data_IF_148614556951
#
_entry.id   IF_148614556951
#
_cell.length_a   1.000
_cell.length_b   1.000
_cell.length_c   1.000
_cell.angle_alpha   90.00
_cell.angle_beta   90.00
_cell.angle_gamma   90.00
#
_symmetry.space_group_name_H-M   'P 1'
#
loop_
_entity.id
_entity.type
_entity.pdbx_description
1 polymer ?
#
# COMPACT_ATOMS: atom_id res chain seq x y z
N UNK A 1 -18.17 6.70 -0.07
CA UNK A 1 -17.77 5.44 -1.37
C UNK A 1 -18.56 6.29 -2.43
N UNK A 2 -18.36 5.98 -3.36
CA UNK A 2 -19.03 6.34 -4.67
C UNK A 2 -19.49 4.79 -5.34
N UNK A 3 -20.62 4.67 -5.96
CA UNK A 3 -20.87 3.45 -6.48
C UNK A 3 -19.92 3.10 -8.31
N UNK A 4 -20.07 1.55 -8.11
CA UNK A 4 -19.25 1.50 -9.63
C UNK A 4 -19.64 2.13 -10.67
N UNK A 5 -21.08 2.29 -10.86
CA UNK A 5 -21.79 3.43 -11.81
C UNK A 5 -21.29 4.81 -11.51
N UNK A 6 -20.65 5.44 -10.44
CA UNK A 6 -20.68 7.03 -10.13
C UNK A 6 -18.97 7.00 -10.71
N UNK A 7 -17.91 5.67 -10.12
CA UNK A 7 -16.82 5.58 -10.95
C UNK A 7 -16.67 5.59 -12.22
N UNK A 8 -17.49 4.82 -13.06
CA UNK A 8 -17.69 4.23 -14.07
C UNK A 8 -17.64 5.62 -14.84
N UNK A 9 -18.71 6.78 -14.82
CA UNK A 9 -19.11 7.89 -15.44
C UNK A 9 -17.62 8.61 -14.73
N UNK A 10 -16.77 9.20 -13.85
CA UNK A 10 -15.93 9.70 -13.41
C UNK A 10 -14.69 9.35 -14.47
N UNK A 11 -14.71 7.84 -14.84
CA UNK A 11 -13.65 7.36 -15.69
C UNK A 11 -14.10 7.44 -17.00
N UNK A 12 -15.02 7.80 -17.30
CA UNK A 12 -15.22 7.43 -19.02
C UNK A 12 -15.47 5.99 -19.44
N UNK A 13 -15.83 5.54 -18.90
CA UNK A 13 -15.68 3.77 -19.10
C UNK A 13 -17.51 3.21 -18.45
N UNK A 14 -17.32 2.24 -18.69
CA UNK A 14 -18.47 0.99 -18.61
C UNK A 14 -18.56 0.74 -17.06
N UNK A 15 -19.68 0.77 -16.40
CA UNK A 15 -19.73 0.05 -15.02
C UNK A 15 -19.56 -1.85 -15.67
N UNK A 16 -19.78 -2.50 -16.71
CA UNK A 16 -19.32 -3.90 -16.76
C UNK A 16 -17.82 -4.10 -16.65
N UNK A 17 -16.96 -2.93 -17.19
CA UNK A 17 -15.69 -2.91 -16.98
C UNK A 17 -15.04 -2.37 -15.76
N UNK A 18 -15.67 -2.13 -14.53
CA UNK A 18 -15.56 -1.72 -13.95
C UNK A 18 -15.42 -3.20 -12.38
N UNK A 19 -16.70 -3.37 -12.82
CA UNK A 19 -16.92 -5.15 -12.37
C UNK A 19 -15.94 -5.88 -12.65
N UNK A 20 -15.57 -5.99 -13.80
CA UNK A 20 -14.12 -6.70 -14.62
C UNK A 20 -13.39 -6.72 -13.39
N UNK A 21 -12.34 -5.44 -13.72
CA UNK A 21 -11.73 -5.42 -12.62
C UNK A 21 -11.92 -5.57 -11.07
N UNK A 22 -13.32 -5.33 -10.53
CA UNK A 22 -13.09 -5.54 -9.24
C UNK A 22 -13.27 -7.00 -9.34
N UNK A 23 -13.90 -8.13 -9.77
CA UNK A 23 -13.60 -9.27 -10.05
C UNK A 23 -12.33 -10.56 -10.61
N UNK A 24 -11.32 -9.48 -10.72
CA UNK A 24 -10.27 -9.98 -11.14
C UNK A 24 -10.57 -10.63 -12.46
N UNK A 25 -11.33 -10.38 -13.45
CA UNK A 25 -11.71 -10.93 -14.57
C UNK A 25 -10.22 -10.44 -15.64
N UNK A 26 -10.08 -9.06 -15.69
CA UNK A 26 -9.17 -8.14 -16.43
C UNK A 26 -8.51 -7.16 -15.42
N UNK A 27 -7.33 -7.09 -15.69
CA UNK A 27 -6.14 -6.32 -14.85
C UNK A 27 -6.24 -4.79 -15.38
N UNK A 28 -6.84 -4.32 -15.21
CA UNK A 28 -6.69 -2.30 -15.37
C UNK A 28 -5.24 -2.03 -15.91
N UNK A 29 -4.82 -1.50 -16.88
CA UNK A 29 -3.48 -0.68 -17.06
C UNK A 29 -2.78 0.48 -15.86
N UNK A 30 -2.14 0.49 -15.43
CA UNK A 30 -1.74 1.78 -14.85
C UNK A 30 -1.98 3.14 -14.88
N UNK A 31 -2.24 2.94 -15.96
CA UNK A 31 -3.14 4.51 -16.24
C UNK A 31 -4.05 4.63 -15.84
N UNK A 32 -4.70 3.31 -15.94
CA UNK A 32 -6.57 3.45 -15.78
C UNK A 32 -6.63 3.45 -13.73
N UNK A 33 -5.47 3.09 -12.85
CA UNK A 33 -5.78 2.58 -11.55
C UNK A 33 -5.00 4.58 -11.60
N UNK A 34 -4.20 5.14 -11.72
CA UNK A 34 -3.72 6.61 -11.64
C UNK A 34 -5.39 7.10 -11.56
N UNK A 35 -6.16 7.17 -12.69
CA UNK A 35 -6.73 7.81 -12.79
C UNK A 35 -8.44 7.28 -12.07
N UNK A 36 -8.14 6.01 -11.64
CA UNK A 36 -9.47 5.72 -10.30
C UNK A 36 -8.68 6.14 -9.46
N UNK A 37 -7.62 6.52 -8.73
CA UNK A 37 -7.54 6.92 -7.40
C UNK A 37 -7.27 8.38 -7.69
N UNK A 38 -7.34 8.86 -8.68
CA UNK A 38 -7.91 10.67 -8.79
C UNK A 38 -8.98 10.62 -8.65
N UNK A 39 -10.29 9.76 -9.07
CA UNK A 39 -11.52 10.12 -9.84
C UNK A 39 -12.14 9.61 -7.86
N UNK A 40 -11.17 9.42 -6.73
CA UNK A 40 -11.75 9.14 -5.41
C UNK A 40 -11.68 10.03 -4.75
N UNK A 41 -10.26 10.89 -4.73
CA UNK A 41 -9.61 12.25 -4.66
C UNK A 41 -8.45 11.79 -3.93
N UNK A 42 -7.91 10.45 -4.47
CA UNK A 42 -6.29 10.39 -3.83
C UNK A 42 -5.62 10.33 -5.11
N UNK A 43 -4.43 10.43 -4.27
CA UNK A 43 -3.06 10.26 -4.81
C UNK A 43 -2.19 8.81 -5.26
N UNK A 44 -1.71 8.47 -5.56
CA UNK A 44 -1.08 7.12 -6.18
C UNK A 44 0.45 7.42 -5.94
N UNK A 45 0.89 7.15 -5.24
CA UNK A 45 2.45 6.98 -4.85
C UNK A 45 3.10 5.67 -5.19
N UNK A 46 3.81 5.38 -5.72
CA UNK A 46 4.70 4.05 -6.53
C UNK A 46 6.05 4.41 -5.69
N UNK A 47 6.84 3.52 -5.49
CA UNK A 47 8.29 3.54 -5.08
C UNK A 47 8.77 1.88 -5.85
N UNK A 48 9.76 1.94 -6.40
CA UNK A 48 10.34 0.28 -6.63
C UNK A 48 11.25 0.28 -4.81
N UNK A 49 10.93 -1.28 -4.59
CA UNK A 49 11.48 -2.21 -3.63
C UNK A 49 12.43 -3.10 -4.33
N UNK A 50 12.92 -3.84 -3.40
CA UNK A 50 14.03 -5.07 -3.27
C UNK A 50 12.51 -6.19 -3.24
N UNK A 51 12.30 -7.05 -4.22
CA UNK A 51 11.49 -7.90 -4.03
C UNK A 51 11.53 -9.18 -3.36
N UNK A 52 10.75 -9.30 -2.44
CA UNK A 52 10.84 -9.99 -1.19
C UNK A 52 9.92 -10.95 -1.44
N UNK A 53 9.81 -12.37 -1.62
CA UNK A 53 9.08 -13.72 -1.62
C UNK A 53 8.62 -14.14 -0.41
N UNK A 54 9.13 -13.65 0.47
CA UNK A 54 8.59 -13.37 2.20
C UNK A 54 7.17 -13.34 2.13
N UNK A 55 7.29 -12.02 1.46
CA UNK A 55 5.65 -11.19 1.51
C UNK A 55 4.36 -11.88 0.93
N UNK A 56 4.70 -12.16 -0.37
CA UNK A 56 3.43 -13.10 -1.25
C UNK A 56 3.18 -14.89 0.17
N UNK A 57 4.27 -15.50 0.01
CA UNK A 57 4.09 -16.29 1.41
C UNK A 57 3.52 -16.16 2.45
N UNK A 58 3.67 -14.80 3.00
CA UNK A 58 2.53 -13.52 4.02
C UNK A 58 1.22 -13.66 4.07
N UNK A 59 0.97 -13.35 3.31
CA UNK A 59 0.06 -13.21 2.40
C UNK A 59 -1.10 -14.27 2.41
N UNK A 60 -0.33 -15.04 1.67
CA UNK A 60 -1.29 -16.52 1.13
C UNK A 60 -1.64 -16.98 2.68
N UNK A 61 -0.28 -17.37 4.14
CA UNK A 61 -0.68 -17.62 5.26
C UNK A 61 -1.91 -17.17 5.90
N UNK A 62 -1.91 -15.87 5.45
CA UNK A 62 -2.86 -14.57 6.15
C UNK A 62 -4.47 -14.92 5.50
N UNK A 63 -4.41 -15.45 3.98
CA UNK A 63 -6.40 -15.74 3.98
C UNK A 63 -6.00 -16.96 3.96
N UNK A 64 -5.91 -17.87 4.49
CA UNK A 64 -5.73 -19.47 5.19
C UNK A 64 -6.48 -19.45 6.37
N UNK A 65 -6.71 -17.81 7.06
CA UNK A 65 -6.97 -17.79 8.31
C UNK A 65 -8.20 -16.77 8.39
N UNK A 66 -9.03 -17.32 9.18
CA UNK A 66 -10.30 -16.31 9.33
C UNK A 66 -10.47 -14.94 9.63
N UNK A 67 -10.93 -14.06 8.96
CA UNK A 67 -11.02 -12.41 9.16
C UNK A 67 -10.68 -12.09 10.47
N UNK A 68 -11.55 -12.84 11.62
CA UNK A 68 -11.40 -12.20 12.84
C UNK A 68 -9.95 -12.52 13.62
N UNK A 69 -9.43 -14.09 12.98
CA UNK A 69 -8.42 -14.36 13.67
C UNK A 69 -7.01 -13.58 12.68
N UNK A 70 -7.25 -13.11 12.06
CA UNK A 70 -6.08 -12.02 11.17
C UNK A 70 -5.97 -11.17 11.78
N UNK A 71 -7.31 -10.23 12.26
CA UNK A 71 -7.66 -8.93 12.83
C UNK A 71 -6.65 -9.00 14.62
N UNK A 72 -6.86 -10.64 15.22
CA UNK A 72 -6.62 -10.38 16.52
C UNK A 72 -4.82 -10.73 16.14
N UNK A 73 -4.35 -11.38 15.15
CA UNK A 73 -2.90 -11.25 14.58
C UNK A 73 -2.36 -10.03 14.64
N UNK A 74 -3.16 -9.13 13.92
CA UNK A 74 -2.90 -7.62 13.33
C UNK A 74 -2.92 -6.97 15.04
N UNK A 75 -3.57 -7.02 15.55
CA UNK A 75 -3.55 -6.27 16.59
C UNK A 75 -2.44 -6.49 17.57
N UNK A 76 -2.06 -8.02 18.21
CA UNK A 76 -1.00 -8.37 18.54
C UNK A 76 0.28 -7.93 18.34
N UNK A 77 0.77 -8.05 17.26
CA UNK A 77 1.65 -7.19 16.56
C UNK A 77 1.99 -6.04 16.71
N UNK A 78 0.64 -5.46 16.26
CA UNK A 78 0.51 -3.67 16.55
C UNK A 78 0.97 -3.31 18.09
N UNK A 79 0.37 -3.83 18.79
CA UNK A 79 0.84 -3.75 20.18
C UNK A 79 2.32 -3.66 20.72
N UNK A 80 2.74 -4.69 19.83
CA UNK A 80 4.40 -5.68 20.32
C UNK A 80 5.36 -4.42 19.28
N UNK A 81 5.08 -4.17 18.52
CA UNK A 81 5.88 -3.36 17.82
C UNK A 81 6.00 -1.66 18.65
N UNK A 82 4.71 -1.55 18.91
CA UNK A 82 4.69 -0.03 19.84
C UNK A 82 5.18 -0.52 21.09
N UNK A 83 5.53 -1.22 21.69
CA UNK A 83 6.19 -1.28 22.84
C UNK A 83 7.37 -1.75 22.71
N UNK A 84 8.23 -2.21 21.19
CA UNK A 84 9.59 -2.04 20.57
C UNK A 84 9.99 -0.43 20.86
N UNK A 85 8.94 0.57 19.86
CA UNK A 85 9.26 1.76 19.54
C UNK A 85 9.21 2.41 21.15
N UNK A 86 8.39 2.40 21.90
CA UNK A 86 8.88 3.31 23.25
C UNK A 86 9.67 2.27 24.14
N UNK A 87 10.65 1.06 23.83
CA UNK A 87 11.90 1.15 24.48
C UNK A 87 13.43 1.32 23.91
N UNK A 88 12.84 1.47 22.29
CA UNK A 88 13.74 2.15 21.19
C UNK A 88 14.85 3.69 22.14
N UNK A 89 15.77 3.52 22.65
CA UNK A 89 16.53 4.12 23.23
C UNK A 89 16.42 5.94 21.63
N UNK A 90 16.35 7.22 22.49
CA UNK A 90 16.05 8.46 21.25
C UNK A 90 17.06 8.54 20.99
N UNK A 91 18.27 8.29 20.63
CA UNK A 91 19.67 8.70 20.24
C UNK A 91 19.65 7.69 19.14
N UNK A 92 18.97 6.85 18.76
CA UNK A 92 19.45 6.56 17.29
C UNK A 92 18.46 7.47 15.71
N UNK A 93 19.89 8.20 15.99
CA UNK A 93 19.55 9.48 14.91
C UNK A 93 19.77 8.15 13.44
N UNK A 94 18.87 8.98 12.77
CA UNK A 94 19.39 8.71 11.33
C UNK A 94 20.46 9.33 10.65
N UNK A 95 21.70 8.45 10.51
CA UNK A 95 22.89 9.02 10.00
C UNK A 95 22.29 10.48 8.84
N UNK A 96 22.49 11.32 9.25
CA UNK A 96 22.09 12.75 8.48
C UNK A 96 23.12 12.78 7.56
N UNK A 97 23.36 12.83 6.39
CA UNK A 97 23.83 12.69 4.77
C UNK A 97 25.29 13.23 5.05
N UNK A 98 26.49 12.60 4.21
CA UNK A 98 27.70 13.16 4.39
C UNK A 98 27.48 14.81 3.96
N UNK A 99 27.91 15.47 5.16
CA UNK A 99 29.22 16.80 4.82
C UNK A 99 29.57 17.04 3.01
N UNK A 100 29.33 17.90 2.47
CA UNK A 100 29.88 18.11 1.07
C UNK A 100 31.16 18.28 1.18
N UNK A 101 31.79 17.45 -0.39
CA UNK A 101 32.69 17.89 -0.84
C UNK A 101 33.33 19.37 -0.72
N UNK A 102 34.52 19.99 -0.26
CA UNK A 102 34.82 21.39 -0.31
C UNK A 102 35.14 21.61 -1.93
N UNK A 103 34.44 22.43 -2.68
CA UNK A 103 35.33 22.80 -3.30
C UNK A 103 35.73 24.05 -3.31
N UNK A 104 36.72 24.37 -2.70
CA UNK A 104 37.91 25.41 -2.40
C UNK A 104 38.31 25.94 -3.98
N UNK A 105 38.65 27.40 -3.99
CA UNK A 105 38.17 28.50 -4.98
C UNK A 105 39.35 28.16 -6.19
#
# INVERSE_FOLDING_TARGET
>A
MGSQRALARKLGTSQSLIARWENGDVSPSFDSVIAAVRACGFELQSHLSAYDPGLDRLILRNLAVSPAKRLQRMLNGSRQIRALQKARPVDASFPKGRPGMERSP
#
